data_IF_482033344023
#
_entry.id   IF_482033344023
#
_cell.length_a   1.000
_cell.length_b   1.000
_cell.length_c   1.000
_cell.angle_alpha   90.00
_cell.angle_beta   90.00
_cell.angle_gamma   90.00
#
_symmetry.space_group_name_H-M   'P 1'
#
loop_
_entity.id
_entity.type
_entity.pdbx_description
1 polymer ?
#
# COMPACT_ATOMS: atom_id res chain seq x y z
N UNK A 1 5.22 40.81 -21.32
CA UNK A 1 6.33 39.63 -20.79
C UNK A 1 6.15 39.20 -19.55
N UNK A 2 5.66 38.04 -19.77
CA UNK A 2 4.91 37.43 -18.61
C UNK A 2 6.04 36.01 -18.15
N UNK A 3 6.20 36.60 -16.48
CA UNK A 3 7.52 35.56 -15.94
C UNK A 3 7.20 34.16 -15.79
N UNK A 4 7.72 33.39 -16.01
CA UNK A 4 7.47 32.00 -15.88
C UNK A 4 8.27 31.65 -13.66
N UNK A 5 7.22 31.70 -13.41
CA UNK A 5 7.59 31.36 -12.18
C UNK A 5 7.81 29.67 -12.22
N UNK A 6 9.07 29.47 -11.75
CA UNK A 6 9.45 27.71 -11.17
C UNK A 6 9.21 27.55 -10.12
N UNK A 7 8.36 27.11 -9.88
CA UNK A 7 7.62 26.78 -8.62
C UNK A 7 8.72 25.62 -8.06
N UNK A 8 9.95 25.90 -7.65
CA UNK A 8 10.55 24.96 -6.97
C UNK A 8 9.61 24.18 -6.10
N UNK A 9 9.03 22.97 -6.01
CA UNK A 9 8.23 22.51 -4.91
C UNK A 9 9.81 22.22 -3.82
N UNK A 10 9.75 22.78 -2.77
CA UNK A 10 10.71 22.40 -1.80
C UNK A 10 9.90 21.59 -0.99
N UNK A 11 9.95 20.25 -1.67
CA UNK A 11 9.31 18.86 -0.64
C UNK A 11 10.23 18.80 0.32
N UNK A 12 9.89 18.77 1.83
CA UNK A 12 10.03 19.06 2.87
C UNK A 12 11.40 17.26 3.44
N UNK A 13 12.26 18.01 3.71
CA UNK A 13 12.72 16.72 4.08
C UNK A 13 12.66 16.20 5.30
N UNK A 14 11.81 17.04 6.33
CA UNK A 14 11.19 16.14 7.04
C UNK A 14 9.74 15.13 6.96
N UNK A 15 9.38 15.59 5.67
CA UNK A 15 8.16 14.90 4.95
C UNK A 15 8.18 13.95 3.99
N UNK A 16 9.60 13.71 3.64
CA UNK A 16 10.08 12.33 2.70
C UNK A 16 10.27 11.35 4.00
N UNK A 17 10.88 12.16 4.96
CA UNK A 17 10.94 10.93 6.41
C UNK A 17 10.25 10.25 6.42
N UNK A 18 8.87 11.24 6.72
CA UNK A 18 7.32 10.74 7.09
C UNK A 18 6.90 9.59 6.22
N UNK A 19 7.01 9.47 4.75
CA UNK A 19 6.55 8.37 3.94
C UNK A 19 7.70 7.14 4.25
N UNK A 20 8.89 7.65 4.23
CA UNK A 20 9.68 6.38 4.56
C UNK A 20 9.75 5.88 5.81
N UNK A 21 9.22 6.42 6.65
CA UNK A 21 8.66 6.27 8.10
C UNK A 21 7.78 5.05 7.84
N UNK A 22 6.73 5.45 6.83
CA UNK A 22 4.99 5.29 6.99
C UNK A 22 5.28 3.68 6.26
N UNK A 23 6.31 3.67 4.93
CA UNK A 23 6.57 2.48 4.19
C UNK A 23 7.18 2.15 5.04
N UNK A 24 7.97 1.70 6.10
CA UNK A 24 8.76 1.11 6.60
C UNK A 24 8.26 0.12 7.78
N UNK A 25 6.86 1.05 8.42
CA UNK A 25 6.24 -0.06 9.08
C UNK A 25 5.18 -0.42 8.42
N UNK A 26 4.83 -0.41 7.40
CA UNK A 26 3.89 -1.17 6.56
C UNK A 26 4.65 -2.34 6.17
N UNK A 27 5.91 -2.65 5.42
CA UNK A 27 6.64 -3.65 5.60
C UNK A 27 6.93 -4.30 6.97
N UNK A 28 7.13 -3.80 8.09
CA UNK A 28 7.19 -4.63 8.86
C UNK A 28 6.07 -5.29 9.45
N UNK A 29 4.70 -4.77 9.38
CA UNK A 29 4.12 -5.33 9.97
C UNK A 29 3.37 -6.39 8.80
N UNK A 30 3.86 -6.28 7.39
CA UNK A 30 3.22 -7.10 6.33
C UNK A 30 4.20 -8.61 6.93
N UNK A 31 5.48 -7.98 7.43
CA UNK A 31 6.35 -9.80 7.30
C UNK A 31 5.83 -9.97 8.78
N UNK A 32 5.23 -9.53 9.56
CA UNK A 32 5.05 -9.98 10.97
C UNK A 32 3.88 -11.10 10.32
N UNK A 33 2.57 -10.66 9.92
CA UNK A 33 1.37 -11.16 9.36
C UNK A 33 1.91 -12.16 8.63
N UNK A 34 2.87 -12.20 7.48
CA UNK A 34 2.80 -13.52 7.18
C UNK A 34 4.23 -14.43 7.86
N UNK A 35 4.98 -14.04 8.76
CA UNK A 35 5.15 -15.27 9.61
C UNK A 35 4.07 -15.84 10.52
N UNK A 36 3.69 -15.30 10.63
CA UNK A 36 2.47 -16.15 11.28
C UNK A 36 1.46 -16.71 10.18
N UNK A 37 0.79 -16.30 9.23
CA UNK A 37 0.32 -17.08 7.71
C UNK A 37 1.06 -18.32 7.15
N UNK A 38 2.63 -17.96 7.44
CA UNK A 38 3.54 -19.39 6.82
C UNK A 38 3.35 -20.20 7.64
N UNK A 39 2.49 -20.48 8.82
CA UNK A 39 2.49 -21.88 9.57
C UNK A 39 1.69 -21.83 10.14
N UNK A 40 0.39 -22.94 9.47
CA UNK A 40 -0.54 -23.10 10.09
C UNK A 40 -1.10 -23.34 11.39
N UNK A 41 -0.36 -23.56 12.44
CA UNK A 41 -0.45 -23.88 14.03
C UNK A 41 -0.15 -22.70 14.24
N UNK A 42 0.36 -21.61 13.86
CA UNK A 42 0.64 -20.14 14.52
C UNK A 42 -0.68 -19.30 14.29
N UNK A 43 -1.27 -19.26 13.54
CA UNK A 43 -2.82 -18.72 12.63
C UNK A 43 -3.83 -19.09 13.96
N UNK A 44 -3.85 -20.34 14.05
CA UNK A 44 -4.87 -20.78 15.30
C UNK A 44 -4.31 -20.58 16.84
N UNK A 45 -3.21 -20.45 17.43
CA UNK A 45 -2.55 -20.55 18.50
C UNK A 45 -2.35 -19.00 18.49
N UNK A 46 -1.96 -18.21 17.64
CA UNK A 46 -1.71 -17.00 18.05
C UNK A 46 -2.73 -16.31 17.19
N UNK A 47 -4.10 -16.26 17.04
CA UNK A 47 -5.21 -16.01 16.24
C UNK A 47 -5.40 -14.33 16.51
N UNK A 48 -5.33 -13.87 18.09
CA UNK A 48 -5.62 -12.81 18.74
C UNK A 48 -4.38 -11.75 18.19
N UNK A 49 -3.22 -12.41 18.41
CA UNK A 49 -2.62 -11.35 17.43
C UNK A 49 -2.88 -10.93 15.91
N UNK A 50 -2.64 -11.75 15.46
CA UNK A 50 -2.81 -11.87 13.79
C UNK A 50 -4.22 -10.97 13.73
N UNK A 51 -4.84 -10.91 14.48
CA UNK A 51 -6.04 -9.84 14.78
C UNK A 51 -5.74 -8.72 14.53
N UNK A 52 -5.19 -7.79 15.95
CA UNK A 52 -4.31 -7.02 16.47
C UNK A 52 -3.34 -6.65 15.30
N UNK A 53 -2.14 -7.84 14.41
CA UNK A 53 -1.80 -7.05 13.32
C UNK A 53 -2.25 -7.10 12.21
N UNK A 54 -3.79 -7.53 11.72
CA UNK A 54 -4.15 -7.27 10.37
C UNK A 54 -5.20 -5.39 10.81
N UNK A 55 -5.77 -5.20 11.61
CA UNK A 55 -5.90 -4.09 12.08
C UNK A 55 -5.16 -2.88 12.17
N UNK A 56 -3.57 -3.47 12.90
CA UNK A 56 -2.69 -2.52 12.17
C UNK A 56 -2.39 -2.20 11.17
N UNK A 57 -2.38 -3.37 10.56
CA UNK A 57 -1.69 -3.13 8.57
C UNK A 57 -2.92 -2.24 8.11
N UNK A 58 -4.36 -2.63 8.23
CA UNK A 58 -5.36 -2.28 7.27
C UNK A 58 -5.06 -0.55 8.13
N UNK A 59 -5.05 -0.12 9.27
CA UNK A 59 -5.06 1.61 9.43
C UNK A 59 -3.40 1.96 8.80
N UNK A 60 -2.31 1.43 8.96
CA UNK A 60 -1.45 1.71 8.29
C UNK A 60 -1.60 2.05 6.58
N UNK A 61 -2.27 0.73 5.91
CA UNK A 61 -2.63 1.11 4.49
C UNK A 61 -3.05 2.32 4.18
N UNK A 62 -4.04 2.86 5.26
CA UNK A 62 -4.77 3.66 4.95
C UNK A 62 -3.99 5.17 5.13
N UNK A 63 -3.10 5.05 5.99
CA UNK A 63 -2.08 6.03 5.63
C UNK A 63 -1.33 5.88 4.84
N UNK A 64 -1.04 5.18 4.44
CA UNK A 64 0.01 4.91 3.39
C UNK A 64 -0.74 5.38 2.25
N UNK A 65 -1.94 4.96 1.68
CA UNK A 65 -2.53 5.23 0.72
C UNK A 65 -2.87 6.84 0.69
N UNK A 66 -3.15 7.62 1.61
CA UNK A 66 -3.78 8.83 2.29
C UNK A 66 -2.56 9.52 1.42
N UNK A 67 -1.45 9.17 2.10
CA UNK A 67 -0.13 9.83 1.74
C UNK A 67 0.20 10.34 -0.09
N UNK A 68 -0.05 8.89 -0.51
CA UNK A 68 0.53 8.59 -1.71
C UNK A 68 -0.37 9.64 -2.46
N UNK A 69 -1.82 9.41 -2.06
CA UNK A 69 -3.08 10.59 -2.47
C UNK A 69 -2.92 11.76 -2.32
N UNK A 70 -2.63 12.18 -1.29
CA UNK A 70 -2.44 13.79 -1.03
C UNK A 70 -0.88 14.76 -1.26
N UNK A 71 -0.13 13.64 -1.66
CA UNK A 71 1.09 14.26 -2.00
C UNK A 71 1.58 14.03 -3.28
N UNK A 72 1.02 12.67 -4.03
CA UNK A 72 0.93 12.81 -5.35
C UNK A 72 2.66 12.74 -5.64
N UNK A 73 2.63 11.60 -5.70
CA UNK A 73 3.61 11.16 -7.34
C UNK A 73 2.28 11.48 -8.67
N UNK A 74 1.29 11.83 -8.43
CA UNK A 74 0.37 11.90 -9.14
C UNK A 74 -0.03 12.90 -9.79
N UNK A 75 -0.19 14.28 -8.81
CA UNK A 75 -0.62 15.42 -9.05
C UNK A 75 0.62 16.14 -9.81
N UNK A 76 1.99 16.54 -9.89
CA UNK A 76 2.74 16.93 -10.61
C UNK A 76 2.70 16.49 -12.07
N UNK A 77 2.49 14.90 -12.61
CA UNK A 77 2.60 14.28 -13.61
C UNK A 77 1.39 15.17 -14.84
N UNK A 78 -0.12 15.45 -14.64
CA UNK A 78 -1.01 15.83 -14.67
C UNK A 78 -0.72 17.04 -16.09
N UNK A 79 0.83 17.60 -15.69
CA UNK A 79 0.96 18.63 -16.90
C UNK A 79 2.13 18.23 -17.55
N UNK A 80 2.73 17.07 -17.06
CA UNK A 80 4.09 16.66 -17.60
C UNK A 80 3.55 15.23 -19.03
N UNK A 81 2.81 14.62 -19.19
CA UNK A 81 2.18 13.19 -19.50
C UNK A 81 0.69 12.75 -19.11
N UNK A 82 -0.06 12.82 -20.74
CA UNK A 82 -1.50 12.66 -20.46
C UNK A 82 -1.65 10.72 -20.09
N UNK A 83 0.04 10.13 -20.49
CA UNK A 83 0.22 8.62 -20.26
C UNK A 83 -0.09 7.71 -19.28
N UNK A 84 0.88 9.45 -18.34
CA UNK A 84 0.88 8.81 -16.45
C UNK A 84 -0.20 9.30 -15.92
N UNK A 85 -1.15 10.20 -16.35
CA UNK A 85 -1.92 10.35 -15.76
C UNK A 85 -2.97 9.26 -15.50
N UNK A 86 -3.04 8.44 -16.87
CA UNK A 86 -4.38 7.27 -17.16
C UNK A 86 -3.49 6.06 -15.82
N UNK A 87 -2.31 5.80 -15.88
CA UNK A 87 -1.68 4.79 -15.28
C UNK A 87 -1.60 5.52 -13.49
N UNK A 88 -1.67 6.37 -13.05
CA UNK A 88 -1.69 6.85 -11.95
C UNK A 88 -3.49 6.69 -11.32
N UNK A 89 -4.37 7.49 -12.21
CA UNK A 89 -5.94 7.00 -11.54
C UNK A 89 -5.95 5.56 -11.47
N UNK A 90 -5.33 4.59 -12.77
CA UNK A 90 -5.68 3.16 -12.35
C UNK A 90 -4.68 2.63 -11.03
N UNK A 91 -3.92 3.16 -10.65
CA UNK A 91 -3.42 2.86 -9.52
C UNK A 91 -4.02 3.07 -8.14
N UNK A 92 -4.30 4.13 -8.27
CA UNK A 92 -5.06 5.33 -7.17
C UNK A 92 -6.44 4.17 -7.11
N UNK A 93 -7.05 3.48 -7.92
CA UNK A 93 -7.94 2.97 -7.94
C UNK A 93 -7.82 1.78 -7.33
N UNK A 94 -6.40 0.96 -7.22
CA UNK A 94 -6.42 -0.28 -6.55
C UNK A 94 -6.09 -0.13 -5.14
N UNK A 95 -5.79 1.17 -5.08
CA UNK A 95 -5.52 1.24 -3.30
C UNK A 95 -6.94 0.82 -2.43
N UNK A 96 -8.26 1.20 -3.27
CA UNK A 96 -9.64 0.99 -2.43
C UNK A 96 -9.70 -0.69 -2.74
N UNK A 97 -9.18 -1.41 -3.41
CA UNK A 97 -9.50 -3.11 -3.48
C UNK A 97 -8.47 -3.66 -2.56
N UNK A 98 -7.01 -3.19 -2.53
CA UNK A 98 -6.30 -3.36 -1.21
C UNK A 98 -6.70 -3.14 -0.12
N UNK A 99 -6.99 -2.17 0.35
CA UNK A 99 -7.62 -1.56 1.40
C UNK A 99 -9.09 -2.18 1.61
N UNK A 100 -10.03 -2.91 1.31
CA UNK A 100 -10.91 -3.93 1.07
C UNK A 100 -10.72 -4.95 1.40
N UNK A 101 -9.66 -5.34 0.87
CA UNK A 101 -8.89 -6.99 1.11
C UNK A 101 -8.81 -7.03 2.38
N UNK A 102 -7.68 -5.77 3.20
CA UNK A 102 -7.39 -6.00 4.26
C UNK A 102 -8.52 -6.14 5.28
N UNK A 103 -8.91 -4.65 5.00
CA UNK A 103 -10.72 -5.21 5.82
C UNK A 103 -11.43 -6.63 5.97
N UNK A 104 -11.49 -7.28 4.75
CA UNK A 104 -12.42 -8.47 4.85
C UNK A 104 -11.61 -9.40 5.93
N UNK A 105 -10.13 -9.49 5.38
CA UNK A 105 -9.31 -9.97 5.99
C UNK A 105 -9.45 -10.14 7.94
N UNK A 106 -9.09 -8.83 8.38
CA UNK A 106 -9.11 -9.00 9.67
C UNK A 106 -10.94 -9.07 10.16
N UNK A 107 -11.80 -8.70 9.45
CA UNK A 107 -13.19 -9.10 9.61
C UNK A 107 -13.24 -10.34 9.69
N UNK A 108 -12.87 -11.25 8.89
CA UNK A 108 -13.30 -12.59 9.02
C UNK A 108 -12.45 -13.23 10.11
N UNK A 109 -11.41 -13.17 10.60
CA UNK A 109 -10.19 -13.10 11.53
C UNK A 109 -11.00 -12.68 12.62
N UNK A 110 -11.40 -11.81 13.05
CA UNK A 110 -12.54 -11.37 14.62
C UNK A 110 -13.68 -11.81 14.15
N UNK A 111 -14.52 -12.46 12.79
CA UNK A 111 -15.57 -12.84 13.60
C UNK A 111 -15.60 -14.38 13.65
N UNK A 112 -14.74 -15.20 13.29
CA UNK A 112 -14.06 -16.37 13.74
C UNK A 112 -13.59 -16.95 14.55
N UNK A 113 -13.13 -15.96 15.30
CA UNK A 113 -12.32 -15.99 16.71
C UNK A 113 -13.54 -15.90 17.57
N UNK A 114 -14.24 -15.23 17.36
CA UNK A 114 -15.35 -14.89 18.35
C UNK A 114 -16.27 -15.71 18.40
N UNK A 115 -16.54 -16.58 17.40
CA UNK A 115 -17.32 -17.51 17.16
C UNK A 115 -16.55 -19.12 17.80
N UNK A 116 -15.33 -19.25 17.66
CA UNK A 116 -14.90 -20.40 17.83
C UNK A 116 -14.89 -21.45 17.01
N UNK A 117 -15.08 -20.72 15.49
CA UNK A 117 -14.88 -21.58 14.51
C UNK A 117 -13.65 -21.74 13.62
N UNK A 118 -13.30 -23.03 13.45
CA UNK A 118 -11.78 -22.94 13.30
C UNK A 118 -12.20 -24.16 12.01
N UNK A 119 -13.01 -24.29 11.30
CA UNK A 119 -13.22 -25.05 10.34
C UNK A 119 -12.68 -24.49 9.14
N UNK A 120 -11.89 -24.81 8.68
CA UNK A 120 -10.82 -24.25 6.69
C UNK A 120 -10.35 -22.78 7.28
N UNK A 121 -10.88 -22.33 8.66
CA UNK A 121 -9.82 -20.92 9.23
C UNK A 121 -8.69 -20.63 8.51
N UNK A 122 -7.71 -21.53 8.74
CA UNK A 122 -6.46 -21.27 8.24
C UNK A 122 -6.25 -21.74 6.95
N UNK A 123 -7.04 -22.35 5.88
CA UNK A 123 -6.31 -22.37 4.92
C UNK A 123 -6.82 -20.87 4.13
N UNK A 124 -8.60 -20.33 4.66
CA UNK A 124 -9.12 -19.28 3.98
C UNK A 124 -7.93 -18.62 4.66
N UNK A 125 -7.35 -18.21 5.79
CA UNK A 125 -6.84 -16.76 6.48
C UNK A 125 -5.59 -16.91 5.44
N UNK A 126 -4.89 -18.44 5.38
CA UNK A 126 -3.41 -18.15 4.45
C UNK A 126 -3.72 -17.92 3.19
N UNK A 127 -4.50 -17.90 2.75
CA UNK A 127 -4.88 -17.97 1.05
C UNK A 127 -5.58 -16.64 0.83
N UNK A 128 -6.25 -16.13 1.78
CA UNK A 128 -6.71 -14.41 1.67
C UNK A 128 -5.63 -13.73 2.03
N UNK A 129 -4.38 -13.61 2.89
CA UNK A 129 -3.44 -13.21 2.98
C UNK A 129 -2.17 -13.55 2.22
N UNK A 130 -2.02 -14.64 1.23
CA UNK A 130 -0.94 -14.68 0.14
C UNK A 130 -1.84 -13.98 -1.23
N UNK A 131 -3.29 -14.10 -1.35
CA UNK A 131 -3.58 -13.35 -2.27
C UNK A 131 -3.25 -11.63 -2.51
N UNK A 132 -3.54 -11.05 -1.07
CA UNK A 132 -3.81 -9.41 -0.52
C UNK A 132 -1.99 -9.55 -0.92
N UNK A 133 -0.89 -10.04 -0.13
CA UNK A 133 -0.02 -10.00 -0.22
C UNK A 133 0.63 -9.75 -1.31
N UNK A 134 0.43 -10.49 -2.43
CA UNK A 134 0.83 -10.68 -3.70
C UNK A 134 0.32 -9.54 -4.43
N UNK A 135 -0.94 -8.77 -4.32
CA UNK A 135 -1.44 -7.78 -4.86
C UNK A 135 -1.07 -6.34 -4.54
N UNK A 136 -0.47 -6.64 -3.72
CA UNK A 136 0.02 -5.28 -2.42
C UNK A 136 1.53 -5.51 -3.44
N UNK A 137 2.12 -5.73 -3.50
CA UNK A 137 3.24 -6.45 -4.28
C UNK A 137 3.90 -6.01 -5.53
N UNK A 138 2.52 -6.53 -6.29
CA UNK A 138 2.36 -5.95 -7.56
C UNK A 138 1.90 -4.33 -7.77
N UNK A 139 1.28 -4.01 -7.13
CA UNK A 139 0.91 -2.74 -7.10
C UNK A 139 2.16 -2.01 -7.03
N UNK A 140 2.95 -1.72 -5.68
CA UNK A 140 4.13 -1.21 -5.22
C UNK A 140 5.08 -1.43 -6.32
N UNK A 141 4.77 -2.39 -7.41
CA UNK A 141 6.13 -2.85 -8.35
C UNK A 141 5.74 -1.62 -9.49
N UNK A 142 4.68 -1.38 -9.85
CA UNK A 142 3.97 -0.77 -11.02
C UNK A 142 4.04 0.72 -10.60
N UNK A 143 3.90 0.91 -9.29
CA UNK A 143 4.47 2.47 -8.57
C UNK A 143 5.68 2.67 -8.67
N UNK A 144 6.35 2.16 -8.33
CA UNK A 144 7.84 2.27 -8.68
C UNK A 144 8.23 2.07 -10.19
N UNK A 145 8.03 1.59 -11.21
CA UNK A 145 7.95 1.87 -12.40
C UNK A 145 7.34 3.12 -12.65
N UNK A 146 6.51 3.53 -12.09
CA UNK A 146 5.85 4.80 -12.60
C UNK A 146 7.00 6.30 -11.96
N UNK A 147 7.55 6.00 -11.03
CA UNK A 147 7.85 6.97 -10.51
C UNK A 147 9.21 7.26 -11.33
N UNK A 148 9.90 6.18 -11.75
CA UNK A 148 10.81 5.99 -12.90
C UNK A 148 10.75 6.63 -14.28
N UNK A 149 9.82 6.07 -14.99
CA UNK A 149 9.00 6.31 -16.32
C UNK A 149 9.08 8.00 -15.87
N UNK A 150 8.52 8.92 -14.40
CA UNK A 150 8.00 10.07 -14.43
C UNK A 150 9.68 10.68 -14.77
N UNK A 151 10.89 10.27 -13.81
CA UNK A 151 11.72 10.83 -14.08
C UNK A 151 13.01 10.85 -15.44
N UNK A 152 12.38 9.84 -16.49
CA UNK A 152 12.66 9.61 -17.59
C UNK A 152 12.20 10.88 -18.39
N UNK A 153 11.18 10.98 -18.18
CA UNK A 153 10.45 12.06 -19.36
C UNK A 153 11.00 13.52 -18.72
N UNK A 154 11.12 13.88 -17.52
CA UNK A 154 11.57 15.12 -17.15
C UNK A 154 12.78 15.75 -17.29
N UNK A 155 14.08 14.42 -17.49
CA UNK A 155 15.19 15.12 -18.18
C UNK A 155 15.49 14.74 -19.50
N UNK A 156 13.87 14.66 -20.12
CA UNK A 156 14.22 15.02 -22.04
C UNK A 156 13.84 15.94 -22.50
N UNK A 157 13.77 16.92 -21.88
CA UNK A 157 13.48 18.74 -22.44
C UNK A 157 14.62 19.74 -22.94
N UNK A 158 15.98 18.31 -23.13
CA UNK A 158 17.02 19.24 -23.76
C UNK A 158 17.36 19.53 -24.70
N UNK A 159 16.94 19.67 -26.17
CA UNK A 159 17.65 20.41 -27.34
C UNK A 159 17.03 21.47 -27.94
#
# INVERSE_FOLDING_TARGET
>A
MASVQTATVTVNAAFMQEIKEVNQELWELLRQVREICGQPFEIVSRREALLNSLELLRDQLALHFALEEAYGYFDDPVIVAPRLSQMAEQLRGEHRDLYMMACGLAEFVEQRTKRGELTQFVEHVAAQFDSFYNQLLAHEAREQDLILAAYDDDIGVGD
#
